data_IF_681246131639
#
_entry.id   IF_681246131639
#
_cell.length_a   1.000
_cell.length_b   1.000
_cell.length_c   1.000
_cell.angle_alpha   90.00
_cell.angle_beta   90.00
_cell.angle_gamma   90.00
#
_symmetry.space_group_name_H-M   'P 1'
#
loop_
_entity.id
_entity.type
_entity.pdbx_description
1 polymer ?
#
# COMPACT_ATOMS: atom_id res chain seq x y z
N UNK A 1 -1.54 8.32 19.88
CA UNK A 1 -2.62 8.84 20.21
C UNK A 1 -3.92 8.74 19.65
N UNK A 2 -4.69 8.77 20.05
CA UNK A 2 -6.08 8.71 19.69
C UNK A 2 -6.54 9.32 18.32
N UNK A 3 -5.95 8.63 17.03
CA UNK A 3 -5.92 9.01 16.09
C UNK A 3 -5.83 7.72 14.99
N UNK A 4 -6.61 7.26 14.28
CA UNK A 4 -6.87 6.14 13.29
C UNK A 4 -6.88 7.16 11.52
N UNK A 5 -5.54 6.78 11.24
CA UNK A 5 -5.10 6.76 9.25
C UNK A 5 -5.89 5.42 9.12
N UNK A 6 -7.13 6.34 8.30
CA UNK A 6 -7.38 5.18 7.43
C UNK A 6 -7.79 5.88 5.91
N UNK A 7 -7.04 3.85 5.15
CA UNK A 7 -7.66 4.28 3.39
C UNK A 7 -8.45 2.91 3.32
N UNK A 8 -9.44 3.44 2.71
CA UNK A 8 -10.59 2.11 2.60
C UNK A 8 -10.32 1.43 1.33
N UNK A 9 -10.59 -0.40 1.43
CA UNK A 9 -10.26 -0.70 -0.15
C UNK A 9 -10.92 0.01 -0.77
N UNK A 10 -11.74 0.59 -1.19
CA UNK A 10 -12.50 1.52 -1.74
C UNK A 10 -11.73 2.68 -2.60
N UNK A 11 -11.21 3.57 -1.58
CA UNK A 11 -10.25 4.65 -1.87
C UNK A 11 -9.30 4.56 -2.32
N UNK A 12 -8.30 3.35 -1.96
CA UNK A 12 -7.11 2.73 -2.49
C UNK A 12 -7.54 2.05 -4.02
N UNK A 13 -8.46 1.70 -4.40
CA UNK A 13 -9.22 1.20 -5.80
C UNK A 13 -9.22 2.49 -6.75
N UNK A 14 -10.15 3.61 -6.15
CA UNK A 14 -9.72 4.76 -6.72
C UNK A 14 -8.40 5.13 -7.05
N UNK A 15 -8.20 5.75 -6.30
CA UNK A 15 -6.52 6.66 -6.25
C UNK A 15 -5.78 5.79 -7.39
N UNK A 16 -5.76 4.54 -7.10
CA UNK A 16 -4.70 3.30 -7.88
C UNK A 16 -5.43 3.77 -9.31
N UNK A 17 -6.55 3.15 -9.62
CA UNK A 17 -6.79 3.29 -10.95
C UNK A 17 -6.69 4.87 -11.25
N UNK A 18 -6.52 5.95 -10.81
CA UNK A 18 -6.75 7.23 -11.39
C UNK A 18 -5.23 7.47 -11.76
N UNK A 19 -4.20 6.83 -11.13
CA UNK A 19 -2.56 6.94 -10.96
C UNK A 19 -2.01 5.49 -12.11
N UNK A 20 -2.89 4.86 -12.77
CA UNK A 20 -2.51 3.65 -13.99
C UNK A 20 -3.23 4.40 -14.69
N UNK A 21 -4.50 5.09 -15.12
CA UNK A 21 -4.91 5.97 -16.54
C UNK A 21 -3.91 6.90 -16.66
N UNK A 22 -3.50 7.38 -15.52
CA UNK A 22 -2.76 8.61 -15.67
C UNK A 22 -1.42 8.18 -16.34
N UNK A 23 -0.86 7.19 -16.10
CA UNK A 23 0.40 6.28 -16.20
C UNK A 23 1.47 6.75 -15.34
N UNK A 24 1.00 6.75 -14.51
CA UNK A 24 2.17 7.79 -12.75
C UNK A 24 2.36 6.04 -12.05
N UNK A 25 3.36 5.38 -12.07
CA UNK A 25 3.61 4.61 -11.02
C UNK A 25 3.55 4.97 -9.39
N UNK A 26 2.32 4.65 -8.95
CA UNK A 26 2.40 4.64 -7.00
C UNK A 26 3.16 4.13 -6.30
N UNK A 27 3.86 4.81 -5.03
CA UNK A 27 4.68 4.53 -4.30
C UNK A 27 3.65 3.90 -3.31
N UNK A 28 3.39 2.59 -3.12
CA UNK A 28 2.58 1.61 -2.45
C UNK A 28 3.34 1.63 -0.94
N UNK A 29 2.89 2.71 0.50
CA UNK A 29 3.17 3.00 1.53
C UNK A 29 2.53 1.44 2.43
N UNK A 30 3.73 0.38 2.54
CA UNK A 30 3.19 -0.59 3.40
C UNK A 30 3.84 -0.72 5.10
N UNK A 31 2.94 -0.09 5.67
CA UNK A 31 3.02 -0.07 7.08
C UNK A 31 3.12 -1.67 7.82
N UNK A 32 2.16 -2.79 7.31
CA UNK A 32 2.19 -4.12 7.56
C UNK A 32 2.19 -5.09 6.79
N UNK A 33 2.16 -6.79 6.76
CA UNK A 33 2.01 -7.62 5.99
C UNK A 33 0.71 -7.69 5.19
N UNK A 34 -0.61 -6.81 5.67
CA UNK A 34 -1.81 -7.34 5.26
C UNK A 34 -1.62 -5.88 4.17
N UNK A 35 -0.92 -4.88 4.36
CA UNK A 35 -0.61 -3.70 3.12
C UNK A 35 -0.10 -4.69 1.95
N UNK A 36 0.69 -5.08 2.18
CA UNK A 36 1.84 -5.78 0.94
C UNK A 36 0.58 -7.02 -0.05
N UNK A 37 -0.15 -7.68 1.08
CA UNK A 37 -1.06 -8.80 0.26
C UNK A 37 -2.15 -7.48 -0.50
N UNK A 38 -2.67 -6.35 0.25
CA UNK A 38 -3.90 -5.91 -0.91
C UNK A 38 -3.43 -5.40 -1.91
N UNK A 39 -2.09 -4.72 -1.92
CA UNK A 39 -1.05 -4.10 -3.27
C UNK A 39 -1.39 -4.97 -3.70
N UNK A 40 -0.74 -6.38 -3.47
CA UNK A 40 -0.85 -7.67 -4.73
C UNK A 40 -1.61 -8.07 -5.25
N UNK A 41 -3.16 -8.02 -4.62
CA UNK A 41 -4.53 -7.70 -4.79
C UNK A 41 -4.90 -7.00 -5.80
N UNK A 42 -4.48 -5.71 -5.59
CA UNK A 42 -4.40 -4.77 -6.49
C UNK A 42 -3.84 -4.65 -8.04
N UNK A 43 -2.31 -5.35 -7.68
CA UNK A 43 -2.13 -5.46 -9.15
C UNK A 43 -2.98 -6.65 -9.65
N UNK A 44 -3.14 -8.05 -9.17
CA UNK A 44 -4.11 -8.71 -9.83
C UNK A 44 -5.45 -8.44 -10.41
N UNK A 45 -6.42 -7.29 -9.67
CA UNK A 45 -7.56 -6.78 -10.34
C UNK A 45 -7.08 -5.72 -11.19
N UNK A 46 -5.73 -5.37 -11.98
CA UNK A 46 -4.90 -4.51 -12.76
C UNK A 46 -5.61 -3.11 -12.32
N UNK A 47 -5.84 -2.73 -11.25
CA UNK A 47 -5.96 -1.38 -10.75
C UNK A 47 -4.80 -0.87 -10.91
N UNK A 48 -3.76 -1.81 -9.90
CA UNK A 48 -2.61 -1.13 -10.72
C UNK A 48 -1.57 -1.48 -11.61
N UNK A 49 -0.38 -1.02 -12.22
CA UNK A 49 0.32 -1.69 -13.14
C UNK A 49 1.29 -2.52 -12.76
N UNK A 50 1.76 -3.85 -13.39
CA UNK A 50 2.71 -4.14 -12.91
C UNK A 50 3.94 -4.01 -12.04
N UNK A 51 4.88 -4.40 -11.54
CA UNK A 51 6.11 -4.37 -11.16
C UNK A 51 5.85 -2.63 -10.35
N UNK A 52 4.87 -3.27 -8.94
CA UNK A 52 4.51 -2.06 -8.29
C UNK A 52 5.19 -1.67 -7.14
N UNK A 53 6.00 -0.58 -6.99
CA UNK A 53 7.10 -0.36 -6.42
C UNK A 53 6.51 0.05 -4.57
N UNK A 54 7.08 -0.54 -3.69
CA UNK A 54 6.57 -0.88 -2.12
C UNK A 54 7.63 -0.40 -1.75
N UNK A 55 7.26 0.53 -0.44
CA UNK A 55 8.15 0.93 0.22
C UNK A 55 7.32 0.53 1.94
N UNK A 56 8.25 -0.21 2.62
CA UNK A 56 8.44 -1.05 3.42
C UNK A 56 8.69 0.61 5.01
N UNK A 57 7.13 0.92 5.55
CA UNK A 57 7.19 1.82 6.48
C UNK A 57 7.63 1.21 8.45
N UNK A 58 8.56 0.94 8.11
CA UNK A 58 9.04 0.18 9.67
C UNK A 58 9.18 1.28 10.24
N UNK A 59 9.36 0.80 11.36
CA UNK A 59 9.48 1.76 12.96
C UNK A 59 8.27 2.31 13.41
N UNK A 60 7.22 2.45 12.85
CA UNK A 60 6.13 3.22 13.22
C UNK A 60 5.37 2.57 14.35
N UNK A 61 5.12 3.10 15.09
CA UNK A 61 4.44 2.28 16.43
C UNK A 61 2.98 1.89 15.78
N UNK A 62 2.68 0.43 16.03
CA UNK A 62 1.95 -0.16 15.96
C UNK A 62 1.52 -0.80 14.43
N UNK A 63 2.67 -0.53 13.97
CA UNK A 63 3.09 -1.49 12.57
C UNK A 63 4.08 -2.40 12.67
N UNK A 64 4.86 -2.37 11.81
CA UNK A 64 6.21 -3.39 11.02
C UNK A 64 7.35 -2.71 12.42
N UNK A 65 7.86 -3.48 12.90
CA UNK A 65 9.05 -3.01 13.89
C UNK A 65 10.23 -2.57 12.63
N UNK A 66 11.44 -1.54 13.23
CA UNK A 66 12.39 -1.70 12.53
C UNK A 66 13.53 -2.72 12.54
N UNK A 67 13.32 -4.10 12.55
CA UNK A 67 13.85 -5.01 12.68
C UNK A 67 13.99 -6.04 11.82
N UNK A 68 15.38 -7.16 11.92
CA UNK A 68 15.77 -7.70 10.70
C UNK A 68 14.82 -9.62 10.46
N UNK A 69 14.24 -9.34 11.76
CA UNK A 69 13.80 -10.89 11.76
C UNK A 69 12.57 -10.85 11.92
N UNK A 70 11.45 -9.90 11.43
CA UNK A 70 9.93 -9.66 11.80
C UNK A 70 9.69 -8.89 10.17
#
# INVERSE_FOLDING_TARGET
ADYVMTNTPGMLRAMGGIMTALGVKPEIEAFDTGHLWFAKQLVEEKVLDPDALVQLCMGVPWGAPDDLNT
#
